data_IF_578879560688
#
_entry.id   IF_578879560688
#
_cell.length_a   1.000
_cell.length_b   1.000
_cell.length_c   1.000
_cell.angle_alpha   90.00
_cell.angle_beta   90.00
_cell.angle_gamma   90.00
#
_symmetry.space_group_name_H-M   'P 1'
#
loop_
_entity.id
_entity.type
_entity.pdbx_description
1 polymer ?
#
# COMPACT_ATOMS: atom_id res chain seq x y z
N UNK A 1 12.35 5.27 -10.67
CA UNK A 1 11.94 3.73 -10.44
C UNK A 1 11.22 3.98 -9.20
N UNK A 2 9.97 3.74 -8.72
CA UNK A 2 9.19 3.54 -7.66
C UNK A 2 9.33 2.10 -7.35
N UNK A 3 9.28 1.85 -6.09
CA UNK A 3 8.58 0.21 -5.91
C UNK A 3 7.28 0.80 -5.01
N UNK A 4 6.56 0.17 -5.24
CA UNK A 4 5.34 0.06 -4.43
C UNK A 4 5.04 -1.19 -3.62
N UNK A 5 4.95 -0.91 -2.08
CA UNK A 5 4.89 -2.30 -1.75
C UNK A 5 3.29 -2.21 -1.27
N UNK A 6 3.05 -3.86 -0.84
CA UNK A 6 1.46 -3.47 -0.52
C UNK A 6 1.56 -3.35 1.00
N UNK A 7 0.59 -2.76 2.25
CA UNK A 7 0.72 -2.63 3.23
C UNK A 7 0.57 -3.84 4.15
N UNK A 8 0.76 -3.87 5.72
CA UNK A 8 0.32 -5.22 6.19
C UNK A 8 -0.85 -4.99 7.01
N UNK A 9 -1.48 -5.77 7.48
CA UNK A 9 -2.46 -5.80 8.52
C UNK A 9 -1.87 -5.65 9.51
N UNK A 10 -1.27 -6.38 10.02
CA UNK A 10 -0.33 -5.97 11.33
C UNK A 10 0.77 -4.87 11.10
N UNK A 11 0.68 -4.07 12.23
CA UNK A 11 1.58 -2.49 11.77
C UNK A 11 1.71 -2.66 13.56
N UNK A 12 3.21 -1.92 13.91
CA UNK A 12 3.66 -1.56 15.20
C UNK A 12 2.66 -0.74 15.38
N UNK A 13 3.17 -0.72 16.82
CA UNK A 13 2.56 0.06 18.07
C UNK A 13 3.44 1.27 17.77
N UNK A 14 2.93 2.47 18.80
CA UNK A 14 3.67 3.61 18.99
C UNK A 14 3.94 4.76 17.84
N UNK A 15 4.86 5.40 18.10
CA UNK A 15 5.73 6.25 16.90
C UNK A 15 5.86 7.78 18.12
N UNK A 16 6.80 8.50 17.82
CA UNK A 16 7.43 9.67 18.20
C UNK A 16 7.67 10.88 17.34
N UNK A 17 6.47 10.57 16.39
CA UNK A 17 6.33 11.83 15.56
C UNK A 17 5.29 12.74 16.16
N UNK A 18 5.21 13.91 15.52
CA UNK A 18 3.65 14.83 15.54
C UNK A 18 2.94 14.34 15.02
N UNK A 19 0.95 14.80 15.54
CA UNK A 19 0.46 14.02 14.76
C UNK A 19 0.18 14.52 13.59
N UNK A 20 -0.27 14.36 12.54
CA UNK A 20 -0.39 14.35 11.25
C UNK A 20 -1.53 15.89 11.15
N UNK A 21 -0.97 17.23 10.69
CA UNK A 21 -2.38 18.30 10.39
C UNK A 21 -3.19 17.46 9.38
N UNK A 22 -4.15 17.32 9.74
CA UNK A 22 -5.49 17.15 8.83
C UNK A 22 -5.77 17.81 8.33
N UNK A 23 -5.95 19.47 8.20
CA UNK A 23 -6.09 20.54 7.70
C UNK A 23 -4.60 20.36 6.60
N UNK A 24 -3.71 20.33 6.78
CA UNK A 24 -2.84 20.40 5.80
C UNK A 24 -1.43 18.97 5.70
N UNK A 25 -1.97 18.14 4.98
CA UNK A 25 -1.24 17.07 4.39
C UNK A 25 0.34 17.15 4.08
N UNK A 26 0.48 18.13 3.76
CA UNK A 26 1.67 18.64 2.92
C UNK A 26 2.76 17.67 2.56
N UNK A 27 2.97 17.44 4.16
CA UNK A 27 4.15 16.62 4.26
C UNK A 27 4.34 15.21 4.15
N UNK A 28 3.10 14.31 3.70
CA UNK A 28 2.82 13.07 3.29
C UNK A 28 2.75 13.53 1.66
N UNK A 29 3.61 12.31 1.16
CA UNK A 29 4.21 11.97 -0.54
C UNK A 29 2.33 11.94 -0.92
N UNK A 30 2.49 12.33 -2.54
CA UNK A 30 1.84 12.37 -3.37
C UNK A 30 0.17 13.31 -2.74
N UNK A 31 0.23 14.36 -2.85
CA UNK A 31 -0.32 15.55 -2.29
C UNK A 31 -1.90 15.60 -2.73
N UNK A 32 -1.82 15.14 -4.36
CA UNK A 32 -3.38 15.22 -5.00
C UNK A 32 -4.19 13.83 -4.06
N UNK A 33 -3.59 13.41 -3.10
CA UNK A 33 -4.74 12.47 -2.44
C UNK A 33 -5.21 13.11 -1.21
N UNK A 34 -4.66 14.30 -0.53
CA UNK A 34 -5.21 14.81 0.69
C UNK A 34 -6.62 14.79 0.95
N UNK A 35 -7.26 15.44 -0.42
CA UNK A 35 -8.81 15.18 0.06
C UNK A 35 -8.93 13.93 0.42
N UNK A 36 -9.28 13.41 -0.29
CA UNK A 36 -9.82 11.42 0.14
C UNK A 36 -9.22 11.17 1.37
N UNK A 37 -7.85 11.47 1.85
CA UNK A 37 -7.60 10.99 2.85
C UNK A 37 -8.13 11.62 3.99
N UNK A 38 -8.23 12.76 4.03
CA UNK A 38 -9.40 13.64 4.79
C UNK A 38 -10.90 12.89 5.45
N UNK A 39 -11.53 13.06 4.20
CA UNK A 39 -12.85 12.13 3.81
C UNK A 39 -13.09 10.85 4.66
N UNK A 40 -11.69 10.04 3.99
CA UNK A 40 -12.23 8.87 4.72
C UNK A 40 -11.32 8.58 5.99
N UNK A 41 -10.28 9.25 6.72
CA UNK A 41 -10.39 9.83 8.09
C UNK A 41 -11.62 9.82 9.14
N UNK A 42 -11.69 11.45 8.68
CA UNK A 42 -13.05 11.56 8.92
C UNK A 42 -14.38 10.23 9.58
N UNK A 43 -14.41 9.88 8.19
CA UNK A 43 -15.36 8.82 8.44
C UNK A 43 -15.27 7.75 9.72
N UNK A 44 -14.05 7.08 9.56
CA UNK A 44 -13.26 6.22 9.91
C UNK A 44 -13.43 6.46 11.16
N UNK A 45 -12.98 7.89 12.06
CA UNK A 45 -13.03 8.40 13.23
C UNK A 45 -14.77 7.96 14.00
N UNK A 46 -15.54 8.24 12.89
CA UNK A 46 -16.90 8.95 13.34
C UNK A 46 -17.78 7.49 13.77
N UNK A 47 -17.46 6.34 13.00
CA UNK A 47 -17.67 5.02 13.20
C UNK A 47 -17.98 4.19 14.78
N UNK A 48 -19.03 4.16 15.29
CA UNK A 48 -19.19 3.82 16.77
C UNK A 48 -18.60 2.36 16.86
N UNK A 49 -17.74 2.23 17.55
CA UNK A 49 -17.24 0.70 17.92
C UNK A 49 -17.72 -0.01 17.99
N UNK A 50 -19.28 -0.58 18.16
CA UNK A 50 -19.57 -1.51 18.00
C UNK A 50 -20.33 -1.82 16.89
N UNK A 51 -20.42 -0.76 15.78
CA UNK A 51 -20.49 -0.84 14.68
C UNK A 51 -19.36 -1.59 13.48
N UNK A 52 -18.32 -1.16 13.93
CA UNK A 52 -16.93 -0.82 13.51
C UNK A 52 -16.28 -2.16 13.23
N UNK A 53 -16.36 -3.58 14.66
CA UNK A 53 -16.18 -4.87 14.15
C UNK A 53 -16.44 -5.30 13.44
N UNK A 54 -17.96 -5.06 12.80
CA UNK A 54 -18.78 -5.52 11.70
C UNK A 54 -18.40 -5.29 10.26
N UNK A 55 -17.89 -3.68 9.95
CA UNK A 55 -17.53 -2.85 8.93
C UNK A 55 -16.25 -3.06 8.48
N UNK A 56 -14.94 -3.42 9.32
CA UNK A 56 -13.98 -3.33 9.54
C UNK A 56 -13.86 -5.27 9.25
N UNK A 57 -14.03 -5.63 9.86
CA UNK A 57 -13.93 -7.39 9.53
C UNK A 57 -13.39 -7.85 10.81
N UNK A 58 -13.38 -7.35 11.40
CA UNK A 58 -12.36 -7.66 13.12
C UNK A 58 -13.46 -8.18 13.92
N UNK A 59 -12.49 -8.97 14.98
CA UNK A 59 -13.12 -9.70 16.03
C UNK A 59 -12.93 -8.79 17.72
N UNK A 60 -13.42 -8.85 18.45
CA UNK A 60 -13.60 -8.17 19.72
C UNK A 60 -12.22 -8.29 20.40
N UNK A 61 -11.34 -9.34 19.98
CA UNK A 61 -9.07 -9.23 20.04
C UNK A 61 -9.06 -7.81 19.76
N UNK A 62 -9.43 -7.26 18.71
CA UNK A 62 -8.72 -6.22 18.30
C UNK A 62 -10.09 -4.85 18.37
N UNK A 63 -10.26 -4.95 19.16
CA UNK A 63 -10.63 -3.60 20.03
C UNK A 63 -10.01 -2.21 19.97
N UNK A 64 -8.54 -2.64 20.68
CA UNK A 64 -7.41 -1.68 20.93
C UNK A 64 -7.49 -0.71 19.40
N UNK A 65 -7.67 -1.97 18.29
CA UNK A 65 -7.30 -0.82 16.88
C UNK A 65 -8.41 -0.27 16.40
N UNK A 66 -9.67 -0.23 16.84
CA UNK A 66 -10.73 0.33 16.89
C UNK A 66 -10.70 1.74 17.47
N UNK A 67 -10.45 1.34 18.78
CA UNK A 67 -10.08 2.82 19.93
C UNK A 67 -8.91 3.26 18.93
N UNK A 68 -8.01 3.25 18.15
CA UNK A 68 -6.79 4.10 18.37
C UNK A 68 -7.30 4.50 16.58
N UNK A 69 -8.49 4.21 15.87
CA UNK A 69 -9.24 4.93 14.75
C UNK A 69 -9.74 5.95 15.56
N UNK A 70 -10.33 5.58 16.64
CA UNK A 70 -10.74 7.29 17.12
C UNK A 70 -9.86 8.18 17.22
N UNK A 71 -8.61 8.10 17.47
CA UNK A 71 -7.71 9.13 18.33
C UNK A 71 -6.79 9.27 16.85
N UNK A 72 -7.03 9.32 15.56
CA UNK A 72 -6.17 9.28 14.44
C UNK A 72 -6.74 11.20 14.32
N UNK A 73 -6.39 12.31 14.89
CA UNK A 73 -6.16 13.21 14.89
C UNK A 73 -5.09 13.57 15.69
N UNK A 74 -5.37 13.09 16.78
CA UNK A 74 -3.99 13.54 17.92
C UNK A 74 -3.09 11.93 18.16
N UNK A 75 -3.12 11.27 17.04
CA UNK A 75 -2.19 9.73 17.34
C UNK A 75 -0.46 10.41 16.67
N UNK A 76 0.04 9.35 17.67
CA UNK A 76 2.04 10.04 17.17
C UNK A 76 2.23 9.45 16.10
N UNK A 77 3.02 9.73 14.95
CA UNK A 77 3.24 9.74 13.99
C UNK A 77 4.36 8.61 13.50
N UNK A 78 4.58 7.59 12.69
CA UNK A 78 6.46 7.47 12.54
C UNK A 78 6.46 6.96 11.53
N UNK A 79 7.23 6.61 10.32
CA UNK A 79 7.77 6.56 9.05
C UNK A 79 7.21 5.57 8.40
N UNK A 80 5.86 5.13 7.21
CA UNK A 80 5.45 4.41 6.88
C UNK A 80 5.90 3.03 6.96
N UNK A 81 7.04 3.12 6.15
CA UNK A 81 8.33 1.97 6.36
C UNK A 81 8.07 1.31 7.45
N UNK A 82 8.24 1.86 8.74
CA UNK A 82 8.44 1.27 9.95
C UNK A 82 7.29 0.97 10.62
N UNK A 83 6.16 1.44 10.08
CA UNK A 83 4.50 1.37 10.40
C UNK A 83 3.79 -0.05 10.54
N UNK A 84 4.25 -0.73 9.42
CA UNK A 84 3.67 -1.88 8.65
C UNK A 84 4.74 -3.35 8.99
N UNK A 85 4.18 -4.17 9.44
CA UNK A 85 5.05 -5.09 10.02
C UNK A 85 4.85 -6.61 9.37
N UNK A 86 5.69 -7.46 9.20
CA UNK A 86 5.35 -9.08 8.93
C UNK A 86 5.76 -9.41 7.75
N UNK A 87 5.99 -11.21 7.61
CA UNK A 87 6.67 -11.39 6.09
C UNK A 87 7.72 -10.32 5.27
N UNK A 88 6.90 -9.81 4.84
CA UNK A 88 7.08 -8.54 3.58
C UNK A 88 8.11 -8.05 4.23
N UNK A 89 8.06 -7.30 5.10
CA UNK A 89 8.76 -6.19 6.01
C UNK A 89 9.88 -6.74 6.69
N UNK A 90 9.67 -7.98 7.36
CA UNK A 90 11.04 -8.51 7.92
C UNK A 90 11.75 -8.81 6.90
N UNK A 91 11.31 -9.33 5.52
CA UNK A 91 13.01 -9.69 4.89
C UNK A 91 13.19 -8.48 3.89
N UNK A 92 12.32 -7.24 3.93
CA UNK A 92 13.12 -5.62 3.45
C UNK A 92 14.14 -5.27 4.08
N UNK A 93 13.89 -6.01 5.51
CA UNK A 93 14.60 -5.92 6.61
C UNK A 93 14.99 -3.73 6.65
N UNK A 94 14.12 -2.77 6.38
CA UNK A 94 14.17 -1.04 6.02
C UNK A 94 14.82 -0.79 6.95
N UNK A 95 15.29 -1.26 8.64
CA UNK A 95 16.24 -0.52 9.43
C UNK A 95 17.61 -0.53 8.87
N UNK A 96 17.86 -1.34 8.18
CA UNK A 96 19.67 -1.74 7.35
C UNK A 96 19.39 -1.20 6.22
N UNK A 97 18.35 -0.24 5.62
CA UNK A 97 18.52 0.05 4.54
C UNK A 97 19.16 1.65 4.71
N UNK A 98 20.21 2.39 3.51
CA UNK A 98 20.06 3.75 3.89
C UNK A 98 19.40 4.30 2.90
N UNK A 99 19.43 6.02 3.86
CA UNK A 99 17.99 6.50 3.46
C UNK A 99 17.51 6.99 2.06
N UNK A 100 18.56 6.59 0.84
CA UNK A 100 18.85 6.91 -0.69
C UNK A 100 17.85 5.83 -1.00
N UNK A 101 18.07 4.60 -0.59
CA UNK A 101 17.01 3.12 -0.64
C UNK A 101 15.74 3.54 -0.30
N UNK A 102 15.27 4.25 0.79
CA UNK A 102 14.09 4.50 1.45
C UNK A 102 13.46 5.10 0.12
N UNK A 103 13.89 6.37 -0.66
CA UNK A 103 13.20 7.24 -1.40
C UNK A 103 12.61 6.56 -2.12
N UNK A 104 12.84 5.21 -2.51
CA UNK A 104 12.72 4.66 -3.95
C UNK A 104 11.63 3.49 -3.83
N UNK A 105 10.81 3.73 -2.53
CA UNK A 105 9.81 3.16 -1.45
C UNK A 105 8.72 3.70 -1.45
N UNK A 106 7.27 3.14 -1.59
CA UNK A 106 6.14 3.51 -1.32
C UNK A 106 5.00 2.52 -0.71
N UNK A 107 4.19 2.45 -0.22
CA UNK A 107 3.67 1.52 0.46
C UNK A 107 1.84 1.50 0.16
N UNK A 108 1.62 1.31 -0.41
CA UNK A 108 -0.03 1.26 -0.89
C UNK A 108 -0.98 1.61 0.56
N UNK A 109 -1.78 1.99 0.67
CA UNK A 109 -2.48 1.99 2.04
C UNK A 109 -4.11 1.99 1.48
N UNK A 110 -4.73 1.68 2.57
CA UNK A 110 -5.91 1.74 2.08
C UNK A 110 -6.75 2.85 2.70
N UNK A 111 -6.04 3.89 4.00
CA UNK A 111 -6.25 4.97 4.43
C UNK A 111 -5.84 6.31 4.06
N UNK A 112 -4.47 5.88 3.17
CA UNK A 112 -3.79 7.07 3.07
C UNK A 112 -4.08 6.85 0.84
N UNK A 113 -4.10 5.69 0.20
CA UNK A 113 -4.26 5.62 -0.99
C UNK A 113 -2.81 5.02 -1.05
N UNK A 114 -1.65 5.91 -1.25
CA UNK A 114 -0.08 5.38 -1.49
C UNK A 114 0.58 6.47 -0.49
N UNK A 115 1.48 5.88 -0.29
CA UNK A 115 2.69 6.53 0.76
C UNK A 115 3.77 6.36 0.77
N UNK A 116 5.07 7.77 0.47
CA UNK A 116 6.11 7.30 0.77
C UNK A 116 6.74 6.53 1.69
N UNK A 117 8.23 6.12 1.28
CA UNK A 117 8.25 4.98 2.67
C UNK A 117 8.41 5.78 4.06
N UNK A 118 9.00 7.30 3.69
CA UNK A 118 9.22 8.06 5.04
C UNK A 118 8.26 9.26 5.69
N UNK A 119 7.19 8.88 4.67
CA UNK A 119 5.66 9.64 5.26
C UNK A 119 5.61 9.65 6.66
N UNK A 120 5.48 10.18 7.56
CA UNK A 120 4.29 10.27 9.23
C UNK A 120 3.16 9.49 8.87
N UNK A 121 2.84 8.27 9.58
CA UNK A 121 1.56 7.71 9.83
C UNK A 121 1.37 7.30 11.38
N UNK A 122 -0.02 7.80 11.58
CA UNK A 122 -0.47 6.83 12.93
C UNK A 122 -0.61 5.23 12.34
N UNK A 123 -1.09 4.86 14.23
CA UNK A 123 -1.63 3.81 13.48
C UNK A 123 -2.83 3.31 13.71
N UNK A 124 -3.61 2.93 12.32
CA UNK A 124 -4.58 2.72 12.48
C UNK A 124 -5.24 1.35 11.83
N UNK A 125 -6.58 1.00 11.57
CA UNK A 125 -7.21 -0.47 11.30
C UNK A 125 -8.20 -0.12 10.00
N UNK A 126 -7.51 -0.43 8.93
CA UNK A 126 -8.69 -0.03 7.60
C UNK A 126 -8.18 -0.99 6.76
N UNK A 127 -8.97 -2.02 6.21
CA UNK A 127 -8.62 -2.91 4.83
C UNK A 127 -8.77 -2.41 3.52
N UNK A 128 -8.03 -2.36 2.45
CA UNK A 128 -8.27 -2.14 1.13
C UNK A 128 -10.03 -2.37 0.77
N UNK A 129 -10.50 -4.10 0.95
CA UNK A 129 -11.49 -4.44 0.76
C UNK A 129 -13.17 -3.67 1.36
N UNK A 130 -12.94 -2.62 2.47
CA UNK A 130 -13.51 -2.54 3.28
C UNK A 130 -15.01 -1.46 2.61
N UNK A 131 -15.90 -1.78 3.14
CA UNK A 131 -16.69 -0.69 2.22
C UNK A 131 -17.31 0.57 3.37
N UNK A 132 -16.97 1.26 3.69
CA UNK A 132 -16.74 2.23 4.39
C UNK A 132 -17.76 3.39 4.71
N UNK A 133 -19.11 3.07 5.57
CA UNK A 133 -20.07 4.64 4.68
C UNK A 133 -19.39 5.81 5.29
N UNK A 134 -20.38 6.47 4.76
CA UNK A 134 -20.12 7.84 4.49
C UNK A 134 -20.75 8.73 6.04
N UNK A 135 -20.15 9.41 6.59
CA UNK A 135 -20.82 10.18 7.40
C UNK A 135 -21.72 11.15 6.95
N UNK A 136 -23.17 10.62 7.74
CA UNK A 136 -24.22 11.81 7.08
C UNK A 136 -23.61 13.07 7.02
N UNK A 137 -23.83 13.98 6.25
CA UNK A 137 -23.17 15.79 6.62
C UNK A 137 -24.98 16.29 6.91
N UNK A 138 -25.52 16.35 8.11
CA UNK A 138 -26.39 17.52 7.97
C UNK A 138 -26.17 18.61 7.42
N UNK A 139 -25.79 18.41 6.45
CA UNK A 139 -26.52 19.52 5.30
C UNK A 139 -27.67 19.67 4.98
N UNK A 140 -28.49 20.41 5.46
CA UNK A 140 -29.57 21.23 4.94
C UNK A 140 -28.96 21.79 3.41
N UNK A 141 -29.91 21.24 2.42
CA UNK A 141 -29.93 21.38 0.91
C UNK A 141 -30.23 20.45 0.12
N UNK A 142 -31.56 20.15 0.09
CA UNK A 142 -32.07 20.80 -1.29
C UNK A 142 -30.79 20.31 -3.01
N UNK A 143 -30.78 19.02 -2.80
CA UNK A 143 -30.73 18.22 -4.95
C UNK A 143 -31.50 17.24 -4.99
N UNK A 144 -32.61 18.23 -5.79
CA UNK A 144 -33.16 17.76 -6.92
C UNK A 144 -32.21 17.26 -8.03
N UNK A 145 -31.89 16.25 -8.51
CA UNK A 145 -30.92 16.04 -9.31
C UNK A 145 -30.01 15.14 -9.15
N UNK A 146 -30.04 14.58 -8.68
CA UNK A 146 -28.77 13.28 -8.08
C UNK A 146 -29.42 11.37 -7.81
N UNK A 147 -28.83 10.95 -8.40
CA UNK A 147 -29.11 9.38 -8.30
C UNK A 147 -29.24 8.84 -6.89
N UNK A 148 -30.27 8.44 -6.08
CA UNK A 148 -29.93 7.85 -4.92
C UNK A 148 -29.53 6.19 -4.90
N UNK A 149 -28.20 6.12 -4.95
CA UNK A 149 -26.89 5.34 -4.97
C UNK A 149 -26.65 5.11 -3.27
N UNK A 150 -27.75 4.43 -2.59
CA UNK A 150 -28.07 3.95 -1.15
C UNK A 150 -26.81 3.14 -0.77
N UNK A 151 -26.00 2.98 -1.53
CA UNK A 151 -25.10 1.78 -1.25
C UNK A 151 -23.70 2.30 -0.87
N UNK A 152 -23.45 1.66 -0.07
CA UNK A 152 -22.09 1.68 1.13
C UNK A 152 -20.94 2.21 0.10
N UNK A 153 -20.24 2.78 -0.22
CA UNK A 153 -19.04 2.79 -0.94
C UNK A 153 -17.81 1.71 -0.55
N UNK A 154 -17.65 1.06 -1.38
CA UNK A 154 -15.73 0.27 -1.59
C UNK A 154 -14.82 1.17 -1.35
N UNK A 155 -14.13 1.11 -0.80
CA UNK A 155 -12.53 1.74 -0.85
C UNK A 155 -12.05 2.27 -2.41
N UNK A 156 -12.32 1.22 -3.23
CA UNK A 156 -11.70 1.18 -4.73
C UNK A 156 -13.05 2.66 -5.37
N UNK A 157 -14.30 2.86 -4.93
CA UNK A 157 -15.20 4.10 -5.31
C UNK A 157 -14.67 5.00 -4.39
N UNK A 158 -14.34 5.32 -3.40
CA UNK A 158 -13.48 6.60 -2.44
C UNK A 158 -12.06 6.75 -3.24
N UNK A 159 -11.67 5.99 -3.57
CA UNK A 159 -10.35 6.45 -4.19
C UNK A 159 -10.43 6.65 -5.55
N UNK A 160 -11.12 6.06 -6.58
CA UNK A 160 -11.36 6.53 -7.79
C UNK A 160 -10.57 6.33 -8.92
N UNK A 161 -10.20 7.46 -9.34
CA UNK A 161 -8.66 7.71 -10.19
C UNK A 161 -7.77 8.26 -9.69
N UNK A 162 -7.81 8.89 -7.91
CA UNK A 162 -7.04 9.39 -7.37
C UNK A 162 -5.41 9.07 -7.41
N UNK A 163 -5.47 7.70 -6.96
CA UNK A 163 -4.05 6.56 -6.99
C UNK A 163 -3.42 7.10 -8.08
N UNK A 164 -4.14 5.98 -9.56
CA UNK A 164 -3.74 6.00 -10.54
C UNK A 164 -3.06 7.18 -10.95
N UNK A 165 -3.91 8.15 -10.70
CA UNK A 165 -3.12 9.66 -11.06
C UNK A 165 -1.78 9.98 -11.01
N UNK A 166 -2.46 9.87 -8.85
CA UNK A 166 -0.72 10.17 -8.47
C UNK A 166 0.42 9.30 -8.62
N UNK A 167 0.40 8.12 -8.87
CA UNK A 167 1.62 7.33 -9.38
C UNK A 167 2.11 7.58 -10.87
N UNK A 168 1.23 8.08 -11.70
CA UNK A 168 1.84 8.20 -13.12
C UNK A 168 1.96 9.80 -13.24
N UNK A 169 1.46 10.13 -12.30
CA UNK A 169 2.62 12.01 -12.33
C UNK A 169 3.73 11.84 -11.37
N UNK A 170 4.26 10.73 -11.22
CA UNK A 170 5.26 10.58 -10.80
C UNK A 170 6.36 10.75 -12.07
N UNK A 171 5.69 10.31 -13.54
CA UNK A 171 6.75 9.63 -14.13
C UNK A 171 7.87 9.00 -14.81
N UNK A 172 7.70 8.12 -13.75
CA UNK A 172 8.89 6.90 -13.60
C UNK A 172 8.31 5.62 -13.88
N UNK A 173 8.73 4.15 -13.69
CA UNK A 173 9.06 2.85 -14.01
C UNK A 173 8.31 3.22 -12.52
N UNK A 174 7.23 1.78 -12.55
CA UNK A 174 6.36 1.70 -11.55
C UNK A 174 6.68 -0.09 -11.06
N UNK A 175 7.63 -0.51 -10.26
CA UNK A 175 7.11 -1.68 -9.78
C UNK A 175 6.22 -1.87 -9.05
N UNK A 176 5.01 -2.49 -8.87
CA UNK A 176 3.84 -2.53 -8.39
C UNK A 176 3.81 -3.99 -7.66
N UNK A 177 4.63 -4.31 -6.35
CA UNK A 177 4.28 -5.46 -5.65
C UNK A 177 3.18 -5.56 -4.98
N UNK A 178 2.19 -4.64 -4.59
CA UNK A 178 1.04 -4.82 -3.48
C UNK A 178 0.38 -6.11 -4.49
N UNK A 179 -0.83 -5.87 -3.31
CA UNK A 179 -1.44 -7.66 -3.83
C UNK A 179 -2.90 -7.40 -5.06
N UNK A 180 -3.40 -8.22 -5.09
CA UNK A 180 -4.80 -7.25 -6.29
C UNK A 180 -5.52 -6.64 -5.57
N UNK A 181 -5.76 -6.67 -4.41
CA UNK A 181 -6.73 -5.85 -3.67
C UNK A 181 -6.55 -4.60 -3.57
N UNK A 182 -4.85 -3.78 -3.38
CA UNK A 182 -4.50 -2.83 -3.48
C UNK A 182 -4.44 -2.24 -4.80
N UNK A 183 -4.04 -3.19 -5.78
CA UNK A 183 -3.54 -2.96 -7.27
C UNK A 183 -4.89 -2.04 -7.46
N UNK A 184 -5.85 -3.03 -7.58
CA UNK A 184 -7.12 -2.05 -7.74
C UNK A 184 -7.89 -1.31 -6.84
N UNK A 185 -7.20 -0.34 -6.01
CA UNK A 185 -7.73 0.89 -5.49
C UNK A 185 -6.88 2.19 -6.69
N UNK A 186 -6.01 2.07 -7.53
CA UNK A 186 -5.40 2.52 -8.17
C UNK A 186 -4.31 1.63 -9.28
N UNK A 187 -5.05 0.89 -10.50
CA UNK A 187 -4.42 0.56 -11.56
C UNK A 187 -3.14 1.65 -12.20
N UNK A 188 -1.74 1.32 -12.49
CA UNK A 188 -1.28 1.48 -13.07
C UNK A 188 -0.41 0.74 -14.48
N UNK A 189 0.26 0.79 -15.45
CA UNK A 189 1.05 0.14 -16.14
C UNK A 189 2.43 0.19 -15.21
N UNK A 190 2.85 -1.30 -15.10
CA UNK A 190 3.60 -0.97 -14.71
C UNK A 190 4.64 -2.94 -14.40
N UNK A 191 5.54 -2.78 -13.84
CA UNK A 191 6.13 -3.82 -13.35
C UNK A 191 5.56 -4.80 -12.14
N UNK A 192 4.87 -5.71 -12.44
CA UNK A 192 4.54 -6.67 -11.60
C UNK A 192 5.14 -7.86 -10.91
N UNK A 193 4.91 -8.62 -10.17
CA UNK A 193 5.62 -9.98 -10.07
C UNK A 193 4.56 -10.90 -8.99
N UNK A 194 5.04 -11.98 -9.96
CA UNK A 194 4.49 -13.27 -9.35
C UNK A 194 5.34 -13.96 -8.72
N UNK A 195 4.95 -15.38 -7.75
CA UNK A 195 6.19 -15.79 -7.09
C UNK A 195 5.50 -17.25 -6.78
N UNK A 196 6.68 -18.02 -7.80
CA UNK A 196 6.31 -19.21 -8.03
C UNK A 196 7.30 -20.55 -7.41
N UNK A 197 6.49 -21.61 -6.88
CA UNK A 197 7.92 -22.34 -6.22
C UNK A 197 7.67 -24.00 -7.23
N UNK A 198 9.15 -24.42 -7.51
CA UNK A 198 9.21 -25.42 -8.02
C UNK A 198 9.04 -26.60 -6.96
N UNK A 199 7.95 -28.04 -7.34
CA UNK A 199 7.78 -28.76 -6.52
C UNK A 199 9.19 -30.01 -6.83
N UNK A 200 9.26 -30.83 -6.34
CA UNK A 200 10.45 -31.87 -6.42
C UNK A 200 9.63 -32.88 -7.75
N UNK A 201 8.74 -33.30 -8.08
CA UNK A 201 8.27 -33.46 -9.76
C UNK A 201 8.19 -32.56 -11.01
N UNK A 202 9.04 -31.30 -10.94
CA UNK A 202 9.20 -30.39 -11.71
C UNK A 202 8.31 -29.36 -11.63
N UNK A 203 6.65 -29.70 -11.16
CA UNK A 203 5.54 -28.76 -11.38
C UNK A 203 5.93 -27.38 -10.56
N UNK A 204 5.27 -26.80 -11.21
CA UNK A 204 5.06 -25.09 -10.98
C UNK A 204 3.94 -24.93 -9.59
N UNK A 205 3.93 -24.62 -8.56
CA UNK A 205 2.89 -23.71 -7.50
C UNK A 205 3.33 -22.48 -7.23
N UNK A 206 2.07 -21.77 -7.36
CA UNK A 206 1.72 -20.79 -6.76
C UNK A 206 2.10 -20.63 -5.22
N UNK A 207 2.94 -20.33 -4.46
CA UNK A 207 2.92 -20.05 -3.01
C UNK A 207 2.58 -18.66 -2.49
N UNK A 208 1.66 -18.68 -1.87
CA UNK A 208 1.15 -17.30 -1.03
C UNK A 208 1.62 -16.88 0.38
N UNK A 209 2.67 -17.73 1.12
CA UNK A 209 2.77 -17.46 1.62
C UNK A 209 4.69 -17.41 2.12
N UNK A 210 5.01 -18.12 0.83
CA UNK A 210 6.54 -17.47 0.52
C UNK A 210 6.67 -16.29 -0.55
N UNK A 211 5.33 -16.01 -1.38
CA UNK A 211 5.17 -14.54 -2.07
C UNK A 211 5.64 -13.02 -1.41
N UNK A 212 4.81 -12.97 -0.34
CA UNK A 212 5.37 -12.01 1.05
C UNK A 212 7.05 -11.84 1.19
N UNK A 213 7.49 -13.19 1.38
CA UNK A 213 9.09 -13.20 1.50
C UNK A 213 10.12 -12.57 0.45
N UNK A 214 9.93 -12.85 -0.23
CA UNK A 214 10.74 -12.61 -1.66
C UNK A 214 10.53 -11.79 -2.28
N UNK A 215 9.24 -11.02 -2.46
CA UNK A 215 8.74 -9.72 -2.87
C UNK A 215 9.47 -8.49 -1.79
N UNK A 216 9.78 -8.87 -0.42
CA UNK A 216 10.70 -8.28 0.41
C UNK A 216 11.97 -8.27 -0.10
N UNK A 217 12.36 -9.21 -0.37
CA UNK A 217 13.92 -9.53 -1.13
C UNK A 217 14.13 -8.88 -2.07
N UNK A 218 13.31 -8.94 -2.73
CA UNK A 218 12.82 -8.24 -4.30
C UNK A 218 13.47 -6.68 -4.19
N UNK A 219 12.60 -6.38 -3.07
CA UNK A 219 12.46 -4.81 -2.79
C UNK A 219 13.58 -4.52 -2.23
N UNK A 220 13.72 -4.76 -1.63
CA UNK A 220 15.33 -4.90 -0.97
C UNK A 220 16.48 -4.96 -2.46
N UNK A 221 16.82 -5.72 -2.43
CA UNK A 221 17.92 -5.21 -4.00
C UNK A 221 17.47 -4.46 -5.04
N UNK A 222 16.16 -4.47 -5.33
CA UNK A 222 16.00 -3.15 -5.97
C UNK A 222 16.13 -1.76 -5.49
N UNK A 223 15.67 -1.02 -3.94
CA UNK A 223 15.96 -0.45 -3.94
C UNK A 223 17.37 0.01 -3.23
N UNK A 224 18.68 -1.01 -3.06
CA UNK A 224 20.07 -1.27 -2.97
C UNK A 224 20.72 -0.70 -4.57
N UNK A 225 20.10 -1.63 -5.07
CA UNK A 225 20.67 -1.11 -6.45
C UNK A 225 20.14 0.33 -6.52
N UNK A 226 19.21 0.79 -6.98
CA UNK A 226 18.95 2.74 -6.86
C UNK A 226 19.89 3.46 -5.91
N UNK A 227 19.89 3.15 -4.49
CA UNK A 227 20.69 3.72 -3.87
C UNK A 227 21.95 3.91 -4.40
N UNK A 228 22.66 2.91 -4.81
CA UNK A 228 23.98 2.52 -6.00
C UNK A 228 23.91 3.24 -7.11
N UNK A 229 22.81 3.88 -7.75
CA UNK A 229 22.98 4.78 -8.71
C UNK A 229 22.49 3.81 -9.90
N UNK A 230 21.86 2.96 -9.65
CA UNK A 230 21.40 1.87 -10.73
C UNK A 230 19.64 3.28 -11.62
N UNK A 231 19.87 3.08 -12.70
CA UNK A 231 18.60 3.62 -12.83
C UNK A 231 17.64 2.42 -13.98
N UNK A 232 16.74 1.85 -13.65
CA UNK A 232 15.76 0.62 -14.13
C UNK A 232 15.05 1.45 -15.30
N UNK A 233 14.55 1.39 -15.99
CA UNK A 233 13.42 2.30 -16.97
C UNK A 233 12.48 0.96 -17.27
N UNK A 234 13.08 -0.20 -17.24
CA UNK A 234 12.42 -1.67 -17.86
C UNK A 234 12.28 -2.40 -17.01
N UNK A 235 10.97 -3.58 -17.48
CA UNK A 235 10.99 -4.80 -17.05
C UNK A 235 12.23 -5.39 -17.20
N UNK A 236 12.61 -5.96 -18.04
CA UNK A 236 14.52 -6.54 -18.44
C UNK A 236 14.97 -5.71 -17.63
N UNK A 237 15.27 -4.39 -17.28
CA UNK A 237 16.18 -4.28 -15.96
C UNK A 237 16.29 -4.36 -14.72
N UNK A 238 15.23 -4.63 -14.58
CA UNK A 238 14.57 -5.08 -12.88
C UNK A 238 14.84 -6.46 -13.18
N UNK A 239 14.34 -7.18 -13.69
CA UNK A 239 14.58 -8.13 -13.96
C UNK A 239 16.29 -8.98 -13.75
N UNK A 240 17.27 -8.26 -14.46
CA UNK A 240 18.51 -8.35 -14.42
C UNK A 240 19.27 -7.72 -13.67
N UNK A 241 18.84 -6.94 -13.00
CA UNK A 241 19.34 -6.45 -11.26
C UNK A 241 18.98 -7.66 -10.01
N UNK A 242 17.53 -7.95 -10.11
CA UNK A 242 17.08 -9.08 -9.33
C UNK A 242 17.95 -10.69 -9.79
N UNK A 243 18.39 -10.86 -11.13
CA UNK A 243 18.93 -11.89 -11.79
C UNK A 243 20.35 -11.81 -11.06
N UNK A 244 21.37 -10.68 -11.15
CA UNK A 244 22.62 -10.16 -10.32
C UNK A 244 22.52 -10.53 -9.31
N UNK A 245 21.39 -10.20 -8.24
CA UNK A 245 21.54 -10.82 -7.23
C UNK A 245 21.09 -12.28 -6.58
N UNK A 246 21.12 -13.19 -7.56
CA UNK A 246 21.44 -14.09 -7.47
C UNK A 246 19.89 -14.88 -7.54
N UNK A 247 18.78 -13.99 -7.57
CA UNK A 247 16.88 -14.44 -7.72
C UNK A 247 16.94 -15.01 -9.01
N UNK A 248 16.15 -16.47 -9.18
CA UNK A 248 15.90 -16.89 -10.25
C UNK A 248 14.75 -16.28 -10.69
N UNK A 249 14.71 -15.29 -12.20
CA UNK A 249 13.64 -14.66 -12.63
C UNK A 249 13.37 -15.06 -14.19
N UNK A 250 12.35 -15.45 -14.41
CA UNK A 250 11.91 -15.74 -15.67
C UNK A 250 10.60 -14.18 -16.40
N UNK A 251 10.72 -14.36 -17.34
CA UNK A 251 9.64 -12.82 -18.45
C UNK A 251 10.75 -11.71 -18.61
N UNK A 252 9.91 -11.21 -19.06
CA UNK A 252 9.05 -10.74 -18.42
C UNK A 252 7.76 -10.90 -19.99
N UNK A 253 6.81 -11.40 -19.39
CA UNK A 253 5.65 -11.52 -20.38
C UNK A 253 4.58 -9.96 -19.93
N UNK A 254 4.04 -9.63 -21.18
CA UNK A 254 2.72 -8.80 -21.28
C UNK A 254 1.83 -8.86 -20.86
N UNK A 255 1.21 -8.55 -20.03
CA UNK A 255 0.06 -9.19 -18.85
C UNK A 255 -1.36 -7.65 -18.92
N UNK A 256 -1.92 -7.49 -19.78
CA UNK A 256 -3.14 -6.86 -19.15
C UNK A 256 -2.38 -5.10 -18.91
N UNK A 257 -1.57 -4.97 -19.92
CA UNK A 257 -0.61 -3.41 -19.59
C UNK A 257 0.29 -3.41 -18.46
N UNK A 258 0.57 -4.69 -17.96
CA UNK A 258 1.71 -4.80 -17.04
C UNK A 258 2.53 -5.29 -17.81
N UNK A 259 4.01 -5.42 -17.44
CA UNK A 259 4.58 -6.51 -17.72
C UNK A 259 5.36 -7.44 -16.33
N UNK A 260 4.78 -8.69 -16.63
CA UNK A 260 4.65 -9.59 -15.25
C UNK A 260 6.57 -10.26 -15.22
N UNK A 261 6.69 -10.20 -14.08
CA UNK A 261 7.99 -11.25 -14.07
C UNK A 261 7.51 -12.47 -13.01
N UNK A 262 8.00 -13.28 -13.26
CA UNK A 262 7.56 -14.71 -12.39
C UNK A 262 9.42 -14.93 -12.21
N UNK A 263 9.60 -14.62 -9.96
CA UNK A 263 10.37 -15.38 -9.63
C UNK A 263 9.73 -16.71 -9.39
N UNK A 264 11.44 -17.38 -9.56
CA UNK A 264 11.08 -18.92 -9.50
C UNK A 264 11.91 -19.47 -7.85
N UNK A 265 11.63 -19.90 -6.82
CA UNK A 265 11.52 -20.18 -5.77
C UNK A 265 11.95 -21.45 -5.28
N UNK A 266 12.77 -22.44 -5.03
CA UNK A 266 13.19 -23.53 -4.49
C UNK A 266 12.21 -23.92 -3.27
#
# INVERSE_FOLDING_TARGET
MLIVLPPSETKAFGGDGAPLNWDNLSELSFPGLQDIRREITRDLMALPIEQAFSILGVSEKLRPELEANKQLADAPTMPAIFRYTGVLYDALDAPSLPSSALNSLAVGSALFGVVGANDPIPYYRLSGGTKLPRRQSNQNSDNSHGRNDSSVPTMKKRWGHAITQALLDRGELIVDLRSGTYQQLGRVPAVTVRVESIREDGSRKIVSHFNKHYKGELARILALAVADGATPDSADDVADIARSAGLVVEGPVDKQKCRELTLVVA
#
